data_IF_673035048552
#
_entry.id   IF_673035048552
#
_cell.length_a   1.000
_cell.length_b   1.000
_cell.length_c   1.000
_cell.angle_alpha   90.00
_cell.angle_beta   90.00
_cell.angle_gamma   90.00
#
_symmetry.space_group_name_H-M   'P 1'
#
loop_
_entity.id
_entity.type
_entity.pdbx_description
1 polymer ?
#
# COMPACT_ATOMS: atom_id res chain seq x y z
N UNK A 1 68.84 29.35 6.68
CA UNK A 1 68.08 30.03 7.36
C UNK A 1 66.93 30.96 6.17
N UNK A 2 65.92 30.52 6.00
CA UNK A 2 65.05 31.34 5.24
C UNK A 2 63.32 30.79 5.49
N UNK A 3 62.97 31.84 6.39
CA UNK A 3 61.29 31.79 7.10
C UNK A 3 60.23 31.46 6.57
N UNK A 4 59.43 31.19 6.64
CA UNK A 4 57.78 31.56 6.70
C UNK A 4 57.26 31.82 5.06
N UNK A 5 55.99 31.39 4.38
CA UNK A 5 55.04 31.12 5.39
C UNK A 5 53.83 30.53 3.99
N UNK A 6 53.06 29.52 3.78
CA UNK A 6 51.65 29.89 4.07
C UNK A 6 50.88 28.79 3.65
N UNK A 7 49.99 27.85 4.72
CA UNK A 7 49.04 27.50 4.43
C UNK A 7 48.17 27.06 3.19
N UNK A 8 48.23 25.59 3.51
CA UNK A 8 47.44 24.61 2.89
C UNK A 8 46.01 25.09 2.60
N UNK A 9 44.86 24.91 1.92
CA UNK A 9 43.58 24.54 1.72
C UNK A 9 42.87 23.70 0.81
N UNK A 10 43.04 22.79 1.82
CA UNK A 10 41.91 21.57 0.72
C UNK A 10 40.42 21.94 1.27
N UNK A 11 39.92 22.15 -0.20
CA UNK A 11 38.46 22.43 -0.08
C UNK A 11 37.90 21.43 0.23
N UNK A 12 37.25 21.10 1.54
CA UNK A 12 36.27 19.90 1.88
C UNK A 12 35.33 20.19 1.19
N UNK A 13 34.82 19.74 -0.32
CA UNK A 13 33.43 19.24 -0.38
C UNK A 13 32.18 18.34 0.68
N UNK A 14 31.38 19.62 1.46
CA UNK A 14 30.61 18.84 2.13
C UNK A 14 29.87 18.23 1.30
N UNK A 15 29.36 17.24 0.43
CA UNK A 15 28.22 16.75 -0.12
C UNK A 15 27.31 16.58 1.13
N UNK A 16 26.10 17.47 1.27
CA UNK A 16 25.12 17.60 1.82
C UNK A 16 24.20 15.98 1.50
N UNK A 17 24.89 15.32 1.97
CA UNK A 17 23.61 14.03 1.66
C UNK A 17 21.72 14.61 2.26
N UNK A 18 21.21 15.37 1.81
CA UNK A 18 20.15 15.44 2.00
C UNK A 18 19.10 14.24 1.64
N UNK A 19 18.65 13.71 3.28
CA UNK A 19 17.81 12.95 2.88
C UNK A 19 16.41 13.56 2.92
N UNK A 20 16.31 12.69 1.43
CA UNK A 20 15.00 12.87 0.49
C UNK A 20 13.80 12.51 1.42
N UNK A 21 12.91 13.20 1.58
CA UNK A 21 11.68 12.93 2.51
C UNK A 21 11.39 11.52 2.12
N UNK A 22 11.29 10.61 3.05
CA UNK A 22 10.42 9.02 2.83
C UNK A 22 9.07 9.58 1.88
N UNK A 23 9.03 8.88 0.88
CA UNK A 23 8.43 8.42 -0.27
C UNK A 23 7.21 7.90 0.59
N UNK A 24 5.95 8.75 0.62
CA UNK A 24 4.79 8.41 1.58
C UNK A 24 4.46 7.30 0.28
N UNK A 25 5.01 5.89 0.68
CA UNK A 25 4.24 4.82 -0.31
C UNK A 25 2.80 5.12 0.49
N UNK A 26 1.40 4.48 -0.28
CA UNK A 26 0.36 4.27 -0.04
C UNK A 26 0.05 2.89 0.82
N UNK A 27 -0.82 3.65 1.86
CA UNK A 27 -0.71 2.13 3.26
C UNK A 27 -1.24 1.37 2.80
N UNK A 28 -2.35 1.46 1.18
CA UNK A 28 -3.01 -0.36 1.38
C UNK A 28 -2.11 -0.52 -0.07
N UNK A 29 -1.29 -0.14 -0.60
CA UNK A 29 0.13 -1.10 -1.17
C UNK A 29 1.12 -1.86 -0.39
N UNK A 30 1.60 -1.23 0.37
CA UNK A 30 2.25 -1.57 1.28
C UNK A 30 1.37 -2.89 2.23
N UNK A 31 -0.13 -2.82 2.28
CA UNK A 31 -0.61 -4.31 2.99
C UNK A 31 -1.44 -4.63 2.36
N UNK A 32 -1.11 -4.80 0.73
CA UNK A 32 -1.67 -5.22 -0.27
C UNK A 32 -0.43 -6.16 -0.61
N UNK A 33 0.84 -6.19 -0.46
CA UNK A 33 2.27 -6.70 -0.86
C UNK A 33 2.14 -7.50 0.46
N UNK A 34 1.73 -7.00 1.71
CA UNK A 34 1.46 -8.05 3.12
C UNK A 34 0.49 -8.96 2.80
N UNK A 35 -0.47 -8.77 2.88
CA UNK A 35 -1.59 -9.33 3.19
C UNK A 35 -2.45 -9.96 2.18
N UNK A 36 -2.36 -9.31 0.41
CA UNK A 36 -2.89 -10.03 -0.27
C UNK A 36 -2.98 -11.68 -1.31
N UNK A 37 -1.67 -12.26 -0.48
CA UNK A 37 -2.16 -13.52 -1.03
C UNK A 37 -3.39 -14.55 0.28
N UNK A 38 -3.20 -13.81 1.88
CA UNK A 38 -4.30 -14.21 2.67
C UNK A 38 -5.59 -13.68 1.70
N UNK A 39 -5.84 -12.45 1.15
CA UNK A 39 -6.86 -12.05 0.68
C UNK A 39 -7.70 -13.00 -0.41
N UNK A 40 -6.26 -13.52 -1.45
CA UNK A 40 -6.81 -14.45 -2.87
C UNK A 40 -7.14 -15.47 -1.98
N UNK A 41 -6.47 -16.09 -1.37
CA UNK A 41 -7.07 -17.23 -0.24
C UNK A 41 -8.52 -17.56 0.07
N UNK A 42 -8.70 -15.94 0.66
CA UNK A 42 -10.06 -16.01 1.44
C UNK A 42 -11.27 -15.93 -0.05
N UNK A 43 -11.14 -15.54 -1.29
CA UNK A 43 -11.94 -15.06 -2.17
C UNK A 43 -11.90 -16.50 -2.79
N UNK A 44 -10.80 -17.39 -2.95
CA UNK A 44 -11.14 -18.37 -3.46
C UNK A 44 -11.57 -19.39 -2.58
N UNK A 45 -11.41 -19.68 -1.39
CA UNK A 45 -12.53 -20.09 0.03
C UNK A 45 -14.11 -19.36 -0.15
N UNK A 46 -14.09 -18.67 -0.65
CA UNK A 46 -15.54 -17.88 -0.35
C UNK A 46 -15.64 -16.76 -1.70
N UNK A 47 -16.04 -16.94 -2.92
CA UNK A 47 -16.23 -16.39 -3.68
C UNK A 47 -17.46 -15.69 -4.43
N UNK A 48 -18.21 -15.00 -3.37
CA UNK A 48 -18.94 -14.49 -3.63
C UNK A 48 -18.75 -13.11 -2.92
N UNK A 49 -20.13 -11.99 -3.02
CA UNK A 49 -20.10 -10.86 -2.45
C UNK A 49 -20.29 -10.88 -1.33
N UNK A 50 -20.86 -11.78 -0.29
CA UNK A 50 -20.47 -11.61 1.37
C UNK A 50 -19.18 -12.09 1.48
N UNK A 51 -18.59 -12.81 0.81
CA UNK A 51 -16.87 -13.18 1.07
C UNK A 51 -16.33 -12.15 1.07
N UNK A 52 -16.54 -11.20 0.23
CA UNK A 52 -15.53 -9.83 -0.18
C UNK A 52 -15.97 -9.02 0.87
N UNK A 53 -17.10 -8.39 1.09
CA UNK A 53 -17.45 -8.31 2.35
C UNK A 53 -16.70 -8.76 3.90
N UNK A 54 -16.35 -9.83 4.30
CA UNK A 54 -16.10 -10.82 5.14
C UNK A 54 -14.68 -10.38 5.27
N UNK A 55 -13.69 -10.48 3.94
CA UNK A 55 -12.24 -10.37 3.64
C UNK A 55 -12.20 -8.72 3.93
N UNK A 56 -12.77 -7.97 3.71
CA UNK A 56 -12.53 -6.39 3.97
C UNK A 56 -12.60 -5.99 5.31
N UNK A 57 -13.70 -6.83 6.00
CA UNK A 57 -14.08 -6.59 7.37
C UNK A 57 -12.67 -7.28 8.12
N UNK A 58 -12.23 -8.58 7.64
CA UNK A 58 -11.20 -9.63 8.30
C UNK A 58 -9.29 -8.37 8.47
N UNK A 59 -10.18 -7.63 7.08
CA UNK A 59 -8.53 -7.09 6.82
C UNK A 59 -9.32 -5.59 7.93
N UNK A 60 -9.70 -4.62 8.30
CA UNK A 60 -10.24 -3.82 9.09
C UNK A 60 -9.55 -4.13 10.66
N UNK A 61 -9.61 -5.76 10.60
CA UNK A 61 -9.97 -6.17 12.06
C UNK A 61 -8.51 -6.06 12.81
N UNK A 62 -7.67 -6.67 11.26
CA UNK A 62 -6.32 -7.69 11.58
C UNK A 62 -5.40 -6.27 11.51
N UNK A 63 -5.51 -4.85 11.00
CA UNK A 63 -5.08 -4.09 10.85
C UNK A 63 -5.18 -2.82 11.01
N UNK A 64 -6.80 -2.64 11.52
CA UNK A 64 -6.71 -1.39 12.42
C UNK A 64 -7.05 -0.33 10.95
N UNK A 65 -7.20 -0.51 9.77
CA UNK A 65 -7.46 -0.16 8.64
C UNK A 65 -8.81 0.67 8.70
N UNK A 66 -8.82 1.79 8.39
CA UNK A 66 -10.35 2.10 7.79
C UNK A 66 -11.03 1.37 6.68
N UNK A 67 -12.61 0.90 6.83
CA UNK A 67 -13.14 0.17 5.70
C UNK A 67 -12.52 0.60 4.41
N UNK A 68 -12.67 2.13 4.13
CA UNK A 68 -11.82 2.78 3.04
C UNK A 68 -10.67 1.79 2.63
N UNK A 69 -9.16 1.88 3.49
CA UNK A 69 -8.25 1.41 2.81
C UNK A 69 -8.14 -0.24 2.66
N UNK A 70 -9.09 -0.72 3.51
CA UNK A 70 -9.48 -2.43 3.54
C UNK A 70 -10.00 -2.91 2.41
N UNK A 71 -11.10 -1.54 1.52
CA UNK A 71 -11.19 -2.49 0.04
C UNK A 71 -10.57 -1.25 -0.75
N UNK A 72 -9.11 -0.26 -0.78
CA UNK A 72 -8.07 -0.34 -1.14
C UNK A 72 -7.29 -1.26 -1.75
N UNK A 73 -6.83 -2.19 -0.44
CA UNK A 73 -5.69 -3.34 0.16
C UNK A 73 -6.30 -4.25 -0.96
N UNK A 74 -8.25 -4.35 -0.63
CA UNK A 74 -8.92 -5.43 -1.45
C UNK A 74 -8.54 -5.37 -3.32
N UNK A 75 -8.94 -4.34 -3.48
CA UNK A 75 -8.76 -4.09 -5.24
C UNK A 75 -6.92 -4.12 -5.61
N UNK A 76 -5.98 -3.45 -4.76
CA UNK A 76 -4.83 -4.01 -5.01
C UNK A 76 -4.61 -5.39 -5.44
N UNK A 77 -4.67 -6.21 -4.22
CA UNK A 77 -4.55 -7.60 -4.07
C UNK A 77 -5.15 -8.67 -5.02
N UNK A 78 -6.84 -7.92 -5.54
CA UNK A 78 -6.92 -8.56 -7.04
C UNK A 78 -6.70 -8.65 -8.28
N UNK A 79 -6.21 -7.09 -8.47
CA UNK A 79 -5.74 -7.00 -9.34
C UNK A 79 -4.30 -7.00 -9.72
N UNK A 80 -3.15 -7.23 -8.60
CA UNK A 80 -1.89 -7.94 -8.67
C UNK A 80 -1.60 -9.52 -8.57
N UNK A 81 -2.69 -9.73 -7.80
CA UNK A 81 -2.15 -11.24 -7.46
C UNK A 81 -3.32 -12.39 -7.62
N UNK A 82 -4.77 -12.01 -7.58
CA UNK A 82 -5.48 -12.99 -7.76
C UNK A 82 -6.38 -12.27 -8.82
N UNK A 83 -6.55 -11.81 -9.99
CA UNK A 83 -7.33 -11.26 -11.00
C UNK A 83 -8.33 -12.38 -11.36
N UNK A 84 -7.99 -13.57 -11.36
CA UNK A 84 -9.49 -14.29 -11.59
C UNK A 84 -10.73 -13.89 -10.97
N UNK A 85 -10.72 -12.74 -9.87
CA UNK A 85 -11.60 -12.46 -8.60
C UNK A 85 -12.48 -11.17 -9.15
N UNK A 86 -11.47 -10.61 -10.28
CA UNK A 86 -11.95 -8.87 -10.82
C UNK A 86 -13.03 -8.98 -11.04
N UNK A 87 -13.73 -9.92 -11.89
CA UNK A 87 -15.67 -10.09 -12.08
C UNK A 87 -16.08 -10.44 -11.18
N UNK A 88 -15.70 -10.69 -9.82
CA UNK A 88 -16.89 -10.55 -8.19
C UNK A 88 -16.62 -9.07 -7.65
N UNK A 89 -14.73 -8.84 -7.72
CA UNK A 89 -15.06 -7.31 -6.99
C UNK A 89 -15.89 -6.08 -8.02
N UNK A 90 -16.04 -5.96 -9.17
CA UNK A 90 -16.88 -5.81 -9.78
C UNK A 90 -18.41 -5.75 -9.46
N UNK A 91 -19.03 -6.89 -9.36
CA UNK A 91 -19.85 -7.46 -8.78
C UNK A 91 -20.78 -6.47 -7.31
N UNK A 92 -18.88 -7.09 -6.67
CA UNK A 92 -19.60 -5.74 -4.82
C UNK A 92 -19.38 -5.13 -5.62
N UNK A 93 -18.56 -3.36 -5.62
CA UNK A 93 -18.93 -2.57 -6.10
C UNK A 93 -20.21 -2.09 -6.96
N UNK A 94 -20.63 -3.04 -7.69
CA UNK A 94 -22.19 -2.92 -8.34
C UNK A 94 -22.99 -2.59 -7.51
N UNK A 95 -23.14 -3.51 -6.50
CA UNK A 95 -24.56 -3.95 -4.90
C UNK A 95 -24.09 -2.49 -4.45
N UNK A 96 -22.80 -2.35 -3.70
CA UNK A 96 -22.75 -0.80 -3.02
C UNK A 96 -22.31 0.27 -3.49
N UNK A 97 -22.24 0.38 -5.04
CA UNK A 97 -22.28 1.58 -5.63
C UNK A 97 -23.69 2.44 -4.95
N UNK A 98 -24.77 1.69 -5.25
CA UNK A 98 -26.29 2.22 -5.28
C UNK A 98 -26.44 3.12 -3.85
N UNK A 99 -25.78 2.09 -3.02
CA UNK A 99 -26.11 2.70 -1.28
C UNK A 99 -25.62 3.73 -1.08
N UNK A 100 -24.47 4.47 -1.82
CA UNK A 100 -23.86 5.81 -1.46
C UNK A 100 -24.25 6.69 -2.03
N UNK A 101 -25.38 7.37 -1.70
CA UNK A 101 -26.24 8.08 -2.12
C UNK A 101 -26.88 8.90 -0.94
N UNK A 102 -25.53 9.62 -0.58
CA UNK A 102 -25.56 10.07 1.02
C UNK A 102 -24.88 11.62 0.95
#
# INVERSE_FOLDING_TARGET
>A
MFKRRSIAAVAVVLVAVGCAPPAAADPAEDLAVKYGAAVCKSLDETPTIDGVLTTGMRLVKTTGVTPYVAGEVLAYSVVGQCPQHIDLLKRFIAKYKGERSV
#
